data_IF_161215181419
#
_entry.id   IF_161215181419
#
_cell.length_a   1.000
_cell.length_b   1.000
_cell.length_c   1.000
_cell.angle_alpha   90.00
_cell.angle_beta   90.00
_cell.angle_gamma   90.00
#
_symmetry.space_group_name_H-M   'P 1'
#
loop_
_entity.id
_entity.type
_entity.pdbx_description
1 polymer ?
#
# COMPACT_ATOMS: atom_id res chain seq x y z
N UNK A 1 7.27 -19.95 8.37
CA UNK A 1 7.08 -20.43 7.09
C UNK A 1 5.83 -20.99 7.11
N UNK A 2 5.68 -22.55 7.99
CA UNK A 2 4.59 -23.33 8.26
C UNK A 2 3.31 -22.97 8.32
N UNK A 3 3.31 -22.16 9.77
CA UNK A 3 1.96 -21.15 9.93
C UNK A 3 1.34 -20.21 9.23
N UNK A 4 2.09 -19.85 7.93
CA UNK A 4 1.85 -19.10 6.79
C UNK A 4 1.18 -20.02 6.06
N UNK A 5 1.86 -20.74 5.12
CA UNK A 5 1.63 -21.80 4.63
C UNK A 5 -0.29 -22.66 5.09
N UNK A 6 -0.06 -22.67 6.48
CA UNK A 6 -1.47 -23.76 6.84
C UNK A 6 -2.78 -22.73 6.80
N UNK A 7 -2.02 -20.90 7.20
CA UNK A 7 -3.05 -20.06 7.05
C UNK A 7 -3.91 -20.03 5.44
N UNK A 8 -2.54 -19.94 4.57
CA UNK A 8 -3.21 -19.79 3.12
C UNK A 8 -3.76 -20.97 2.52
N UNK A 9 -3.34 -22.21 3.14
CA UNK A 9 -4.00 -23.64 2.94
C UNK A 9 -5.56 -23.34 3.22
N UNK A 10 -6.11 -23.01 4.95
CA UNK A 10 -7.25 -23.35 5.60
C UNK A 10 -7.98 -21.98 4.68
N UNK A 11 -7.48 -20.96 4.11
CA UNK A 11 -8.18 -19.53 3.38
C UNK A 11 -8.53 -20.29 1.95
N UNK A 12 -7.91 -21.16 1.32
CA UNK A 12 -8.36 -21.83 -0.20
C UNK A 12 -9.46 -22.66 0.00
N UNK A 13 -8.97 -23.26 1.55
CA UNK A 13 -9.78 -24.12 1.45
C UNK A 13 -11.55 -24.24 1.79
N UNK A 14 -11.17 -22.58 2.71
CA UNK A 14 -12.76 -21.75 2.66
C UNK A 14 -13.10 -21.53 1.38
N UNK A 15 -12.60 -20.64 0.44
CA UNK A 15 -13.03 -19.72 -0.86
C UNK A 15 -13.43 -21.23 -1.62
N UNK A 16 -12.77 -22.42 -1.55
CA UNK A 16 -13.31 -23.55 -2.16
C UNK A 16 -14.58 -24.13 -1.63
N UNK A 17 -14.98 -24.36 -0.52
CA UNK A 17 -16.19 -24.31 0.37
C UNK A 17 -17.17 -23.97 0.08
N UNK A 18 -16.40 -22.38 -0.05
CA UNK A 18 -17.85 -21.27 -0.12
C UNK A 18 -18.05 -20.68 -1.99
N UNK A 19 -17.46 -21.79 -2.55
CA UNK A 19 -18.12 -21.04 -3.90
C UNK A 19 -17.00 -19.92 -4.77
N UNK A 20 -15.46 -19.92 -4.12
CA UNK A 20 -14.78 -18.60 -4.54
C UNK A 20 -14.94 -17.50 -3.99
N UNK A 21 -15.47 -17.73 -2.54
CA UNK A 21 -15.54 -16.36 -1.87
C UNK A 21 -14.37 -16.21 -1.08
N UNK A 22 -13.93 -15.04 -1.45
CA UNK A 22 -12.30 -14.28 -1.36
C UNK A 22 -12.82 -13.28 -0.71
N UNK A 23 -13.86 -12.66 -0.38
CA UNK A 23 -14.53 -11.54 0.24
C UNK A 23 -14.42 -11.42 1.62
N UNK A 24 -13.60 -11.94 2.39
CA UNK A 24 -13.47 -12.27 3.61
C UNK A 24 -13.64 -11.13 4.88
N UNK A 25 -12.76 -10.27 4.23
CA UNK A 25 -12.50 -8.40 4.78
C UNK A 25 -13.50 -7.86 4.60
N UNK A 26 -13.98 -8.00 3.49
CA UNK A 26 -15.32 -6.79 3.21
C UNK A 26 -16.91 -7.40 4.00
N UNK A 27 -16.64 -8.55 4.08
CA UNK A 27 -17.74 -8.88 4.97
C UNK A 27 -17.64 -8.98 6.42
N UNK A 28 -16.61 -8.77 7.21
CA UNK A 28 -16.10 -8.26 8.34
C UNK A 28 -16.10 -7.16 8.57
N UNK A 29 -15.76 -6.23 7.83
CA UNK A 29 -16.25 -4.80 7.28
C UNK A 29 -17.72 -4.43 7.27
N UNK A 30 -18.65 -5.27 7.14
CA UNK A 30 -20.36 -5.25 6.70
C UNK A 30 -20.40 -5.57 8.22
N UNK A 31 -20.23 -6.78 8.35
CA UNK A 31 -21.33 -7.65 9.81
C UNK A 31 -20.40 -6.95 10.87
N UNK A 32 -19.31 -6.45 11.03
CA UNK A 32 -18.63 -5.20 12.47
C UNK A 32 -18.96 -4.32 12.35
N UNK A 33 -18.76 -3.37 10.97
CA UNK A 33 -19.23 -1.85 11.08
C UNK A 33 -20.14 -1.79 10.40
N UNK A 34 -20.78 -2.59 9.50
CA UNK A 34 -22.14 -1.82 8.26
C UNK A 34 -21.54 -1.07 7.32
N UNK A 35 -19.90 -1.30 7.40
CA UNK A 35 -19.81 -0.56 6.09
C UNK A 35 -19.65 -1.72 4.73
N UNK A 36 -20.83 -1.04 4.08
CA UNK A 36 -21.21 -1.81 1.85
C UNK A 36 -19.69 -1.45 1.23
N UNK A 37 -19.36 -2.43 1.24
CA UNK A 37 -18.05 -3.00 0.36
C UNK A 37 -18.29 -2.11 -1.03
N UNK A 38 -17.16 -1.24 -1.77
CA UNK A 38 -17.41 -0.75 -2.83
C UNK A 38 -16.43 -1.71 -3.77
N UNK A 39 -16.77 -2.35 -4.94
CA UNK A 39 -16.07 -3.28 -5.42
C UNK A 39 -15.04 -2.13 -6.75
N UNK A 40 -16.02 -1.54 -6.96
CA UNK A 40 -15.53 -0.11 -7.85
C UNK A 40 -14.53 0.99 -7.39
N UNK A 41 -14.81 0.80 -6.34
CA UNK A 41 -14.12 1.96 -5.97
C UNK A 41 -12.72 2.51 -6.20
N UNK A 42 -11.90 1.74 -6.94
CA UNK A 42 -10.53 2.15 -7.31
C UNK A 42 -10.81 2.53 -8.72
N UNK A 43 -11.84 2.48 -9.17
CA UNK A 43 -12.15 3.51 -10.82
C UNK A 43 -13.03 5.11 -10.35
N UNK A 44 -13.13 4.88 -8.91
CA UNK A 44 -13.97 6.26 -9.18
C UNK A 44 -12.99 7.04 -8.27
N UNK A 45 -12.95 8.51 -9.28
CA UNK A 45 -12.28 9.39 -9.15
C UNK A 45 -12.38 10.01 -7.69
N UNK A 46 -13.57 9.93 -6.90
CA UNK A 46 -13.85 10.33 -5.91
C UNK A 46 -13.34 9.68 -3.99
N UNK A 47 -12.55 8.76 -4.73
CA UNK A 47 -11.35 7.89 -4.23
C UNK A 47 -10.05 8.22 -3.87
N UNK A 48 -9.50 9.86 -5.25
CA UNK A 48 -8.48 9.68 -5.24
C UNK A 48 -8.40 11.41 -4.99
N UNK A 49 -7.45 12.16 -4.42
CA UNK A 49 -6.90 13.20 -4.05
C UNK A 49 -5.96 13.92 -4.25
N UNK A 50 -5.72 14.76 -5.37
CA UNK A 50 -4.66 15.31 -5.70
C UNK A 50 -3.69 16.43 -4.92
N UNK A 51 -4.57 17.35 -4.59
CA UNK A 51 -4.50 18.57 -4.20
C UNK A 51 -4.08 18.14 -2.47
N UNK A 52 -2.25 18.59 -1.67
CA UNK A 52 -2.19 18.81 -0.42
C UNK A 52 -3.15 19.06 0.46
N UNK A 53 -3.53 17.75 1.44
CA UNK A 53 -4.90 18.41 2.06
C UNK A 53 -4.23 18.73 3.92
N UNK A 54 -4.96 19.56 4.51
CA UNK A 54 -4.48 19.94 5.71
C UNK A 54 -4.10 18.61 6.31
N UNK A 55 -3.17 17.97 7.48
CA UNK A 55 -3.23 17.28 7.96
C UNK A 55 -4.03 16.73 8.93
N UNK A 56 -4.86 17.90 9.80
CA UNK A 56 -5.64 17.74 10.32
C UNK A 56 -7.00 16.94 9.77
N UNK A 57 -6.67 16.63 8.16
CA UNK A 57 -8.18 16.18 7.38
C UNK A 57 -7.66 14.44 7.72
N UNK A 58 -8.32 13.58 8.21
CA UNK A 58 -7.56 12.21 7.82
C UNK A 58 -8.56 11.59 7.08
N UNK A 59 -9.42 12.08 6.45
CA UNK A 59 -10.24 11.58 5.33
C UNK A 59 -9.36 12.02 4.01
N UNK A 60 -9.34 13.61 4.54
CA UNK A 60 -8.33 13.78 2.81
C UNK A 60 -7.10 13.66 2.81
N UNK A 61 -6.39 13.15 4.14
CA UNK A 61 -5.01 12.81 4.02
C UNK A 61 -4.79 11.34 3.79
N UNK A 62 -5.59 10.33 3.60
CA UNK A 62 -6.18 9.15 3.25
C UNK A 62 -6.20 8.97 1.68
N UNK A 63 -7.15 9.88 1.55
CA UNK A 63 -7.57 10.15 -0.27
C UNK A 63 -6.36 10.17 -0.81
N UNK A 64 -5.06 11.07 -0.43
CA UNK A 64 -4.07 11.76 -1.25
C UNK A 64 -2.86 10.58 -1.03
N UNK A 65 -3.45 9.89 0.23
CA UNK A 65 -2.48 8.14 0.81
C UNK A 65 -2.51 6.95 -0.90
N UNK A 66 -4.04 7.45 -1.04
CA UNK A 66 -4.34 6.64 -2.21
C UNK A 66 -4.11 7.10 -3.58
N UNK A 67 -4.10 8.41 -4.10
CA UNK A 67 -3.45 8.65 -5.26
C UNK A 67 -1.91 9.00 -5.32
N UNK A 68 -1.18 8.89 -4.08
CA UNK A 68 0.44 8.47 -3.98
C UNK A 68 0.42 7.14 -4.50
N UNK A 69 -0.20 6.41 -3.25
CA UNK A 69 -0.18 4.65 -3.81
C UNK A 69 -0.82 3.97 -5.14
N UNK A 70 -1.30 5.10 -5.64
CA UNK A 70 -1.49 4.75 -7.23
C UNK A 70 -0.64 5.03 -8.23
N UNK A 71 0.32 6.11 -7.92
CA UNK A 71 1.04 6.95 -8.59
C UNK A 71 2.05 6.06 -8.72
N UNK A 72 2.59 5.12 -7.46
CA UNK A 72 3.97 4.75 -6.90
C UNK A 72 3.47 3.18 -7.69
N UNK A 73 2.52 2.22 -7.78
CA UNK A 73 1.89 0.94 -8.96
C UNK A 73 2.12 1.55 -10.16
N UNK A 74 1.87 3.03 -10.63
CA UNK A 74 2.49 3.12 -11.97
C UNK A 74 3.98 3.49 -12.32
N UNK A 75 4.58 4.63 -11.59
CA UNK A 75 6.15 4.39 -11.78
C UNK A 75 6.59 3.15 -11.79
N UNK A 76 6.52 2.12 -10.83
CA UNK A 76 7.08 0.88 -10.70
C UNK A 76 6.57 -0.05 -12.21
N UNK A 77 5.68 0.23 -12.63
CA UNK A 77 5.07 -0.82 -13.68
C UNK A 77 5.99 0.17 -15.47
N UNK A 78 6.12 0.98 -15.24
CA UNK A 78 6.47 2.62 -16.17
C UNK A 78 8.08 2.02 -16.31
N UNK A 79 8.87 2.05 -14.63
CA UNK A 79 10.44 1.31 -14.51
C UNK A 79 10.77 -0.05 -14.73
N UNK A 80 9.76 -0.95 -14.30
CA UNK A 80 9.89 -2.37 -15.19
C UNK A 80 9.80 -2.44 -16.59
N UNK A 81 8.45 -2.19 -16.92
CA UNK A 81 8.68 -2.21 -18.77
C UNK A 81 10.32 -2.05 -18.99
N UNK A 82 10.68 -0.94 -18.75
CA UNK A 82 11.87 0.06 -19.11
C UNK A 82 13.26 -0.61 -18.88
N UNK A 83 12.89 -1.42 -17.71
CA UNK A 83 14.01 -2.35 -17.41
C UNK A 83 14.22 -3.74 -18.21
N UNK A 84 12.84 -3.77 -18.13
CA UNK A 84 12.63 -5.56 -18.78
C UNK A 84 12.51 -5.15 -20.59
N UNK A 85 12.62 -4.13 -21.11
CA UNK A 85 13.14 -4.04 -22.59
C UNK A 85 14.33 -3.62 -22.50
N UNK A 86 15.27 -2.71 -22.03
CA UNK A 86 16.20 -2.82 -21.82
C UNK A 86 17.50 -4.17 -21.19
N UNK A 87 17.19 -4.64 -20.57
CA UNK A 87 18.07 -5.76 -19.63
C UNK A 87 16.92 -6.84 -19.62
N UNK A 88 17.33 -8.20 -19.56
CA UNK A 88 16.86 -9.46 -19.01
C UNK A 88 16.64 -9.83 -17.70
N UNK A 89 15.90 -9.07 -17.11
CA UNK A 89 15.92 -8.66 -15.46
C UNK A 89 15.29 -10.02 -14.66
N UNK A 90 15.57 -10.52 -13.79
CA UNK A 90 14.41 -11.53 -13.52
C UNK A 90 12.82 -11.08 -12.86
N UNK A 91 12.17 -10.17 -13.68
CA UNK A 91 10.72 -9.67 -13.87
C UNK A 91 10.19 -10.41 -12.65
N UNK A 92 9.89 -11.85 -12.63
CA UNK A 92 8.84 -13.18 -12.70
C UNK A 92 8.51 -12.79 -11.19
N UNK A 93 9.66 -12.69 -10.13
CA UNK A 93 9.75 -13.02 -8.60
C UNK A 93 9.11 -11.68 -8.13
N UNK A 94 9.32 -10.31 -8.52
CA UNK A 94 8.66 -9.03 -8.22
C UNK A 94 7.34 -8.73 -9.09
N UNK A 95 7.18 -9.86 -9.97
CA UNK A 95 5.42 -9.42 -11.11
C UNK A 95 4.92 -10.39 -9.77
N UNK A 96 5.07 -10.94 -8.92
CA UNK A 96 4.66 -11.51 -8.06
C UNK A 96 4.39 -11.15 -6.53
N UNK A 97 5.28 -10.33 -6.38
CA UNK A 97 5.12 -9.19 -5.32
C UNK A 97 4.30 -8.20 -5.17
N UNK A 98 4.79 -7.63 -6.63
CA UNK A 98 3.81 -6.39 -6.74
C UNK A 98 2.08 -6.77 -7.00
N UNK A 99 2.01 -8.11 -7.77
CA UNK A 99 0.50 -8.30 -7.39
C UNK A 99 -0.30 -8.59 -5.70
N UNK A 100 0.57 -9.00 -5.23
CA UNK A 100 0.30 -9.20 -3.82
C UNK A 100 0.13 -7.83 -3.35
N UNK A 101 1.36 -6.76 -3.54
CA UNK A 101 0.44 -5.59 -3.11
C UNK A 101 -0.45 -5.04 -3.89
N UNK A 102 -0.76 -5.22 -5.03
CA UNK A 102 -1.99 -4.88 -5.54
C UNK A 102 -3.36 -5.05 -4.67
N UNK A 103 -3.23 -6.86 -4.67
CA UNK A 103 -4.36 -7.12 -4.11
C UNK A 103 -4.93 -6.50 -2.79
N UNK A 104 -3.34 -6.44 -2.11
CA UNK A 104 -3.61 -5.63 -0.84
C UNK A 104 -4.20 -4.34 -1.13
N UNK A 105 -3.91 -3.43 -1.79
CA UNK A 105 -4.32 -2.36 -1.61
C UNK A 105 -5.60 -2.39 -2.35
N UNK A 106 -6.21 -3.10 -3.60
CA UNK A 106 -7.28 -3.35 -3.80
C UNK A 106 -8.51 -3.75 -2.48
N UNK A 107 -8.18 -5.08 -2.03
CA UNK A 107 -8.88 -5.20 -0.47
C UNK A 107 -9.36 -4.40 -0.07
N UNK A 108 -8.21 -3.17 0.59
CA UNK A 108 -8.31 -2.10 1.51
C UNK A 108 -9.06 -0.98 0.88
N UNK A 109 -9.07 -0.25 -0.28
CA UNK A 109 -9.92 0.38 -0.78
C UNK A 109 -10.99 -0.43 -1.12
N UNK A 110 -11.48 -1.32 -1.69
CA UNK A 110 -12.73 -1.81 -1.77
C UNK A 110 -13.42 -2.08 -0.41
N UNK A 111 -12.78 -1.90 0.57
CA UNK A 111 -13.46 -2.44 2.24
C UNK A 111 -13.83 -1.38 3.02
N UNK A 112 -12.74 0.14 2.90
CA UNK A 112 -13.11 1.19 3.48
C UNK A 112 -13.93 2.18 2.31
N UNK A 113 -13.55 1.94 1.22
CA UNK A 113 -14.57 3.28 0.43
C UNK A 113 -15.94 3.38 0.73
N UNK A 114 -16.87 2.70 1.68
CA UNK A 114 -17.80 2.91 1.87
C UNK A 114 -17.77 3.85 3.44
N UNK A 115 -16.99 4.31 4.14
CA UNK A 115 -16.75 5.21 5.02
C UNK A 115 -15.58 6.45 4.21
N UNK A 116 -16.08 6.59 2.86
CA UNK A 116 -15.40 7.54 2.26
C UNK A 116 -13.84 7.73 2.95
N UNK A 117 -12.95 6.39 2.74
CA UNK A 117 -11.37 6.24 2.92
C UNK A 117 -11.19 6.90 4.38
N UNK A 118 -11.84 6.76 5.43
CA UNK A 118 -11.41 7.04 6.52
C UNK A 118 -10.83 6.19 6.96
N UNK A 119 -9.24 6.60 7.66
CA UNK A 119 -8.63 5.70 8.25
C UNK A 119 -7.65 4.71 7.61
N UNK A 120 -7.68 5.04 5.97
CA UNK A 120 -7.55 4.18 5.08
C UNK A 120 -5.91 3.76 5.17
N UNK A 121 -5.32 4.80 5.47
CA UNK A 121 -3.95 4.82 5.88
C UNK A 121 -3.67 3.34 6.54
N UNK A 122 -4.24 3.29 7.62
CA UNK A 122 -3.69 2.01 8.28
C UNK A 122 -3.66 0.99 7.57
N UNK A 123 -4.65 0.43 6.56
CA UNK A 123 -4.79 -0.78 5.95
C UNK A 123 -3.41 -0.46 4.41
N UNK A 124 -3.07 0.15 4.13
CA UNK A 124 -2.23 0.43 2.99
C UNK A 124 -0.70 0.30 3.77
N UNK A 125 -0.39 -0.03 4.95
CA UNK A 125 1.28 -0.48 5.10
C UNK A 125 1.49 -1.62 4.77
N UNK A 126 0.83 -2.81 4.82
CA UNK A 126 1.63 -4.16 4.25
C UNK A 126 1.61 -3.93 2.84
N UNK A 127 1.00 -3.19 1.84
CA UNK A 127 1.08 -2.92 0.23
C UNK A 127 2.76 -2.25 0.24
N UNK A 128 2.72 -1.26 1.25
CA UNK A 128 4.10 -0.26 1.05
C UNK A 128 5.04 -1.07 1.28
N UNK A 129 5.19 -2.27 2.40
CA UNK A 129 6.15 -3.26 3.12
C UNK A 129 6.43 -3.97 2.06
N UNK A 130 5.64 -4.21 0.43
CA UNK A 130 5.45 -5.53 -0.43
C UNK A 130 6.47 -4.59 -1.07
N UNK A 131 5.75 -3.69 -1.63
CA UNK A 131 6.58 -2.59 -2.71
C UNK A 131 8.10 -2.25 -2.04
N UNK A 132 8.35 -1.94 -1.14
CA UNK A 132 9.81 -1.73 -0.13
C UNK A 132 10.61 -2.87 -0.57
N UNK A 133 10.12 -3.85 -0.24
CA UNK A 133 10.39 -5.28 -0.67
C UNK A 133 11.31 -5.66 -2.36
N UNK A 134 10.19 -5.54 -2.73
CA UNK A 134 10.41 -5.25 -4.54
C UNK A 134 11.22 -4.13 -4.91
N UNK A 135 11.59 -3.15 -4.43
CA UNK A 135 12.00 -2.11 -5.06
C UNK A 135 13.46 -2.56 -4.26
N UNK A 136 13.74 -3.20 -3.31
CA UNK A 136 15.21 -3.40 -2.76
C UNK A 136 15.19 -4.69 -3.57
N UNK A 137 14.84 -5.48 -3.87
CA UNK A 137 15.01 -6.75 -4.68
C UNK A 137 15.66 -6.06 -6.36
N UNK A 138 14.51 -5.12 -6.94
CA UNK A 138 14.72 -4.08 -8.01
C UNK A 138 16.53 -4.04 -7.89
N UNK A 139 16.44 -3.13 -7.01
CA UNK A 139 17.93 -1.94 -6.67
C UNK A 139 19.33 -3.61 -6.73
N UNK A 140 18.83 -4.19 -5.89
CA UNK A 140 20.10 -5.36 -5.59
C UNK A 140 20.76 -5.86 -6.78
N UNK A 141 19.74 -5.45 -7.88
CA UNK A 141 20.55 -6.21 -9.46
C UNK A 141 21.18 -5.17 -10.03
N UNK A 142 21.42 -4.28 -9.28
CA UNK A 142 22.59 -3.38 -10.26
C UNK A 142 23.79 -3.17 -9.26
N UNK A 143 24.89 -3.62 -9.68
CA UNK A 143 25.74 -3.47 -9.20
C UNK A 143 26.58 -1.97 -8.41
N UNK A 144 27.50 -2.55 -7.59
CA UNK A 144 27.51 -1.46 -6.28
C UNK A 144 27.27 -0.11 -7.14
N UNK A 145 26.47 1.13 -6.61
CA UNK A 145 26.30 2.19 -7.18
C UNK A 145 27.56 3.18 -7.01
N UNK A 146 27.39 4.16 -8.10
CA UNK A 146 28.28 4.88 -7.53
C UNK A 146 28.44 5.53 -5.99
N UNK A 147 29.63 5.95 -5.82
CA UNK A 147 30.10 6.59 -4.41
C UNK A 147 28.62 7.71 -4.02
N UNK A 148 28.43 8.49 -5.46
CA UNK A 148 27.65 9.54 -4.97
C UNK A 148 26.20 9.31 -4.76
N UNK A 149 25.49 7.89 -5.37
CA UNK A 149 24.11 7.25 -5.82
C UNK A 149 24.20 6.73 -4.41
N UNK A 150 25.14 6.49 -3.28
CA UNK A 150 25.40 5.65 -2.09
C UNK A 150 24.70 7.19 -0.96
N UNK A 151 25.65 8.03 -1.04
CA UNK A 151 25.69 9.27 -0.68
C UNK A 151 23.92 9.95 -0.50
N UNK A 152 23.93 10.13 -1.81
CA UNK A 152 22.62 10.44 -2.05
C UNK A 152 21.05 9.88 -1.39
N UNK A 153 21.08 8.14 -1.77
CA UNK A 153 20.16 7.08 -0.96
C UNK A 153 20.19 7.14 0.56
N UNK A 154 21.70 6.99 0.70
CA UNK A 154 21.73 7.68 2.79
C UNK A 154 20.87 8.86 3.15
N UNK A 155 21.24 9.96 2.14
CA UNK A 155 20.62 11.23 2.89
C UNK A 155 18.96 11.14 2.52
N UNK A 156 18.56 10.59 0.72
CA UNK A 156 17.08 10.51 0.97
C UNK A 156 16.58 9.54 2.35
N UNK A 157 17.41 8.59 2.24
CA UNK A 157 16.64 7.83 3.33
C UNK A 157 16.62 8.53 4.93
N UNK A 158 17.90 9.29 5.04
CA UNK A 158 17.61 10.21 6.62
C UNK A 158 16.38 11.18 6.46
N UNK A 159 16.69 11.60 5.40
CA UNK A 159 15.22 12.70 5.35
C UNK A 159 14.13 11.97 5.49
N UNK A 160 14.06 11.13 4.60
CA UNK A 160 12.94 10.36 4.55
C UNK A 160 12.62 10.17 5.76
N UNK A 161 13.67 9.48 6.58
CA UNK A 161 12.77 9.13 8.26
C UNK A 161 12.79 10.00 9.16
N UNK A 162 13.62 11.19 8.72
CA UNK A 162 13.39 12.09 9.98
C UNK A 162 11.81 13.13 9.74
N UNK A 163 11.96 13.58 8.35
CA UNK A 163 10.19 13.80 7.71
C UNK A 163 8.88 12.82 8.47
N UNK A 164 9.34 11.25 7.81
CA UNK A 164 7.96 10.58 8.58
C UNK A 164 8.14 10.52 10.23
N UNK A 165 9.31 10.44 10.94
CA UNK A 165 9.27 10.81 12.17
C UNK A 165 8.27 12.11 12.79
N UNK A 166 8.70 13.02 12.23
CA UNK A 166 8.61 14.40 12.44
C UNK A 166 6.88 14.49 12.48
N UNK A 167 6.46 13.50 11.36
CA UNK A 167 4.94 13.77 10.99
C UNK A 167 4.42 12.47 12.06
N UNK A 168 4.68 11.64 12.29
CA UNK A 168 4.80 10.70 13.21
C UNK A 168 4.29 11.26 14.59
N UNK A 169 5.50 11.98 15.06
CA UNK A 169 5.15 13.26 16.44
C UNK A 169 4.49 13.90 16.71
N UNK A 170 4.08 14.70 15.19
CA UNK A 170 2.91 15.65 15.03
C UNK A 170 1.66 14.58 15.63
N UNK A 171 1.30 13.65 14.89
CA UNK A 171 0.04 12.58 14.66
C UNK A 171 -0.02 12.23 16.14
N UNK A 172 0.84 11.39 17.01
CA UNK A 172 0.73 11.22 18.55
C UNK A 172 0.15 12.46 19.25
N UNK A 173 0.86 14.06 19.10
CA UNK A 173 0.55 14.92 19.85
C UNK A 173 -1.07 15.50 19.65
N UNK A 174 -1.59 15.43 18.16
CA UNK A 174 -2.99 15.59 17.93
C UNK A 174 -3.76 14.43 18.54
N UNK A 175 -3.27 13.45 18.62
CA UNK A 175 -3.64 12.14 19.20
C UNK A 175 -4.19 12.27 20.83
N UNK A 176 -3.05 12.92 21.44
CA UNK A 176 -3.32 13.08 23.25
C UNK A 176 -3.65 14.45 23.06
N UNK A 177 -4.50 15.39 21.84
CA UNK A 177 -5.51 16.45 22.40
C UNK A 177 -6.84 16.00 22.02
N UNK A 178 -6.95 14.29 21.92
CA UNK A 178 -8.21 13.91 20.96
C UNK A 178 -8.51 14.36 19.97
N UNK A 179 -7.82 14.77 18.96
CA UNK A 179 -8.17 14.85 17.60
C UNK A 179 -7.91 13.52 16.96
N UNK A 180 -8.83 13.37 16.13
CA UNK A 180 -8.86 12.38 15.30
C UNK A 180 -7.72 12.18 14.24
N UNK A 181 -6.97 10.99 14.10
CA UNK A 181 -5.46 10.94 12.76
C UNK A 181 -5.91 9.31 12.34
N UNK A 182 -5.80 9.86 11.63
CA UNK A 182 -5.74 8.92 10.15
C UNK A 182 -4.84 8.11 10.71
#
# INVERSE_FOLDING_TARGET
MIVAMLGAFVFFLYCQLRWGRWDLYMLTQLAGWGIIPDYLAVFKPSSYRWVIPPLNDPRQMSQMSMTLGALVFVGIAVCEIAAAVRRHTHWRVRAGIYFCAAIVYYIAVTGVAGVEMESMMRYQFCAHALIVLALLHFLSQFSAPPVWLRVFGMAAVALGSVAGLSVQGWYVWNFTRGNWVA
#
